data_IF_116952273997
#
_entry.id   IF_116952273997
#
_cell.length_a   1.000
_cell.length_b   1.000
_cell.length_c   1.000
_cell.angle_alpha   90.00
_cell.angle_beta   90.00
_cell.angle_gamma   90.00
#
_symmetry.space_group_name_H-M   'P 1'
#
loop_
_entity.id
_entity.type
_entity.pdbx_description
1 polymer ?
#
# COMPACT_ATOMS: atom_id res chain seq x y z
N UNK A 1 1.08 -21.54 -0.43
CA UNK A 1 2.04 -20.27 -0.92
C UNK A 1 3.30 -20.66 -1.39
N UNK A 2 4.08 -21.33 -0.07
CA UNK A 2 5.64 -21.65 -0.81
C UNK A 2 5.62 -22.71 -2.26
N UNK A 3 4.81 -23.66 -2.36
CA UNK A 3 4.84 -24.45 -3.33
C UNK A 3 4.55 -23.87 -4.75
N UNK A 4 4.00 -22.46 -5.14
CA UNK A 4 3.71 -21.95 -6.07
C UNK A 4 5.19 -20.94 -6.68
N UNK A 5 5.86 -20.81 -5.77
CA UNK A 5 7.49 -20.00 -5.86
C UNK A 5 8.21 -20.85 -6.73
N UNK A 6 8.41 -22.21 -7.23
CA UNK A 6 8.88 -22.82 -7.67
C UNK A 6 8.17 -23.46 -8.90
N UNK A 7 7.13 -22.63 -9.43
CA UNK A 7 6.44 -23.21 -10.91
C UNK A 7 6.60 -22.05 -11.91
N UNK A 8 5.86 -22.56 -12.97
CA UNK A 8 6.60 -21.82 -14.11
C UNK A 8 5.39 -20.39 -13.38
N UNK A 9 5.69 -19.34 -14.80
CA UNK A 9 5.26 -18.33 -14.48
C UNK A 9 3.74 -17.93 -14.91
N UNK A 10 3.27 -18.79 -15.79
CA UNK A 10 2.30 -18.89 -16.04
C UNK A 10 1.34 -19.46 -14.77
N UNK A 11 1.86 -20.45 -13.90
CA UNK A 11 0.98 -21.32 -12.91
C UNK A 11 0.89 -20.01 -12.00
N UNK A 12 2.00 -19.48 -11.97
CA UNK A 12 2.39 -18.37 -10.96
C UNK A 12 1.28 -16.94 -11.10
N UNK A 13 1.35 -16.28 -11.82
CA UNK A 13 0.31 -15.75 -12.92
C UNK A 13 -1.82 -15.88 -12.11
N UNK A 14 -1.65 -17.15 -12.88
CA UNK A 14 -2.91 -18.02 -12.95
C UNK A 14 -3.42 -17.79 -10.96
N UNK A 15 -2.79 -18.03 -10.73
CA UNK A 15 -2.79 -18.68 -9.04
C UNK A 15 -2.99 -17.06 -8.63
N UNK A 16 -1.93 -15.93 -8.88
CA UNK A 16 -2.05 -14.74 -8.28
C UNK A 16 -3.80 -13.94 -8.82
N UNK A 17 -4.04 -14.47 -9.92
CA UNK A 17 -5.59 -13.75 -10.48
C UNK A 17 -6.76 -14.41 -9.88
N UNK A 18 -6.46 -16.00 -9.37
CA UNK A 18 -7.21 -16.78 -8.75
C UNK A 18 -7.46 -16.13 -7.29
N UNK A 19 -6.42 -15.66 -6.55
CA UNK A 19 -6.58 -15.35 -5.15
C UNK A 19 -7.29 -13.36 -5.42
N UNK A 20 -6.53 -13.00 -5.82
CA UNK A 20 -7.29 -11.38 -6.28
C UNK A 20 -8.94 -11.60 -6.51
N UNK A 21 -9.39 -12.18 -7.34
CA UNK A 21 -10.89 -12.44 -7.62
C UNK A 21 -11.60 -12.67 -6.03
N UNK A 22 -10.61 -13.86 -5.20
CA UNK A 22 -11.43 -13.94 -4.07
C UNK A 22 -10.87 -12.92 -2.96
N UNK A 23 -10.29 -11.98 -2.55
CA UNK A 23 -9.53 -11.22 -2.17
C UNK A 23 -9.68 -10.02 -2.52
N UNK A 24 -10.51 -9.13 -1.56
CA UNK A 24 -11.05 -7.54 -2.06
C UNK A 24 -9.84 -6.58 -0.93
N UNK A 25 -9.54 -5.85 -1.26
CA UNK A 25 -8.95 -4.47 -0.80
C UNK A 25 -10.05 -3.88 0.16
N UNK A 26 -9.66 -3.79 1.15
CA UNK A 26 -10.29 -3.23 2.25
C UNK A 26 -9.67 -1.75 3.08
N UNK A 27 -8.48 -1.55 2.60
CA UNK A 27 -7.94 -0.60 3.26
C UNK A 27 -8.65 1.02 3.30
N UNK A 28 -9.75 1.61 2.10
CA UNK A 28 -10.52 2.19 2.18
C UNK A 28 -11.25 2.64 3.73
N UNK A 29 -11.67 1.69 4.50
CA UNK A 29 -12.31 1.46 5.62
C UNK A 29 -11.61 2.23 6.52
N UNK A 30 -10.29 2.59 6.70
CA UNK A 30 -8.92 3.03 7.48
C UNK A 30 -9.52 4.73 7.67
N UNK A 31 -9.76 5.33 6.52
CA UNK A 31 -10.12 6.76 6.63
C UNK A 31 -11.69 6.80 7.28
N UNK A 32 -12.48 5.98 6.92
CA UNK A 32 -13.98 5.94 7.16
C UNK A 32 -14.58 6.17 8.26
N UNK A 33 -13.68 5.16 9.11
CA UNK A 33 -13.89 4.54 10.20
C UNK A 33 -12.87 5.91 11.43
N UNK A 34 -11.53 6.42 11.17
CA UNK A 34 -10.90 7.36 11.71
C UNK A 34 -11.44 8.91 11.62
N UNK A 35 -12.21 8.98 10.23
CA UNK A 35 -12.44 10.58 10.27
C UNK A 35 -13.40 10.72 9.98
N UNK A 36 -14.91 10.70 11.07
CA UNK A 36 -16.19 11.00 10.70
C UNK A 36 -16.60 12.14 10.06
N UNK A 37 -16.02 13.31 9.89
CA UNK A 37 -16.38 14.75 9.54
C UNK A 37 -16.35 14.30 8.27
N UNK A 38 -16.99 14.57 6.96
CA UNK A 38 -17.13 13.97 5.71
C UNK A 38 -15.90 14.98 5.08
N UNK A 39 -15.75 16.86 5.69
CA UNK A 39 -14.60 17.77 4.94
C UNK A 39 -13.27 17.18 5.27
N UNK A 40 -13.08 17.03 6.83
CA UNK A 40 -11.89 16.16 7.52
C UNK A 40 -11.32 15.11 6.79
N UNK A 41 -12.77 13.64 6.51
CA UNK A 41 -12.06 13.01 5.72
C UNK A 41 -11.63 13.24 4.38
N UNK A 42 -12.33 13.93 3.47
CA UNK A 42 -11.84 14.16 2.50
C UNK A 42 -10.42 14.68 1.81
N UNK A 43 -10.19 15.63 3.19
CA UNK A 43 -8.99 16.16 3.42
C UNK A 43 -7.68 15.02 3.81
N UNK A 44 -7.96 14.18 5.02
CA UNK A 44 -7.23 13.05 5.02
C UNK A 44 -6.76 12.06 3.93
N UNK A 45 -8.44 11.60 3.21
CA UNK A 45 -7.46 10.82 1.93
C UNK A 45 -7.01 11.95 1.03
N UNK A 46 -7.34 12.60 0.84
CA UNK A 46 -6.06 13.81 -0.32
C UNK A 46 -4.57 14.00 0.05
N UNK A 47 -4.68 13.60 1.16
CA UNK A 47 -2.90 13.58 2.04
C UNK A 47 -2.56 12.61 1.44
N UNK A 48 -3.06 11.32 2.26
CA UNK A 48 -2.98 9.65 1.83
C UNK A 48 -2.52 9.40 -0.19
N UNK A 49 -3.63 9.84 -0.87
CA UNK A 49 -2.79 10.26 -1.92
C UNK A 49 -1.63 10.48 -2.97
N UNK A 50 -1.65 11.93 -1.72
CA UNK A 50 -0.63 12.81 -1.83
C UNK A 50 0.80 12.28 -1.93
N UNK A 51 0.93 11.81 -0.35
CA UNK A 51 1.94 11.69 0.37
C UNK A 51 2.42 10.15 -0.24
N UNK A 52 1.51 9.22 -0.53
CA UNK A 52 2.40 7.47 -1.81
C UNK A 52 2.34 7.94 -2.68
N UNK A 53 1.73 9.37 -3.83
CA UNK A 53 2.66 9.20 -5.21
C UNK A 53 4.06 9.68 -5.55
N UNK A 54 3.81 11.12 -3.68
CA UNK A 54 5.37 11.62 -4.15
C UNK A 54 6.39 10.80 -3.10
N UNK A 55 5.85 9.88 -2.57
CA UNK A 55 7.07 8.70 -2.18
C UNK A 55 7.42 7.80 -2.66
N UNK A 56 6.55 7.47 -3.70
CA UNK A 56 7.01 6.13 -5.07
C UNK A 56 7.33 7.14 -5.96
N UNK A 57 7.63 7.93 -6.31
CA UNK A 57 8.25 9.18 -7.50
C UNK A 57 9.75 8.95 -6.65
N UNK A 58 9.80 9.58 -5.69
CA UNK A 58 11.21 10.20 -4.88
C UNK A 58 11.91 8.28 -4.64
N UNK A 59 11.37 7.43 -4.31
CA UNK A 59 11.59 5.95 -3.71
C UNK A 59 12.04 5.40 -5.38
N UNK A 60 11.30 5.68 -6.21
CA UNK A 60 11.92 5.10 -8.07
C UNK A 60 13.11 5.57 -8.02
N UNK A 61 12.98 7.54 -8.35
CA UNK A 61 14.21 8.04 -8.12
C UNK A 61 15.88 7.58 -7.31
N UNK A 62 15.43 7.45 -6.15
CA UNK A 62 16.55 7.08 -5.12
C UNK A 62 17.11 5.51 -5.55
N UNK A 63 16.03 4.83 -5.83
CA UNK A 63 16.51 3.54 -6.15
C UNK A 63 15.85 2.70 -4.38
N UNK A 64 14.86 2.78 -4.08
CA UNK A 64 14.55 2.53 -2.69
C UNK A 64 14.02 1.24 -3.19
N UNK A 65 14.22 -0.15 -2.78
CA UNK A 65 13.80 -1.12 -2.38
C UNK A 65 13.53 -1.69 -1.27
N UNK A 66 12.54 -2.97 -1.07
CA UNK A 66 12.35 -3.49 0.03
C UNK A 66 11.26 -3.29 1.08
N UNK A 67 9.96 -2.50 -0.15
CA UNK A 67 8.93 -1.70 0.58
C UNK A 67 7.79 -3.09 0.37
N UNK A 68 8.19 -4.12 1.80
CA UNK A 68 6.91 -4.96 2.15
C UNK A 68 6.07 -4.06 3.07
N UNK A 69 4.56 -4.28 3.19
CA UNK A 69 3.86 -3.79 4.15
C UNK A 69 4.82 -3.18 6.01
N UNK A 70 5.24 -4.11 6.12
CA UNK A 70 6.08 -3.56 7.77
C UNK A 70 7.36 -2.19 7.25
N UNK A 71 7.65 -2.09 6.13
CA UNK A 71 8.53 -0.84 5.79
C UNK A 71 7.46 0.17 5.38
N UNK A 72 5.98 0.89 5.14
CA UNK A 72 5.11 1.61 4.77
C UNK A 72 4.38 1.21 6.20
N UNK A 73 4.22 2.78 7.04
CA UNK A 73 3.83 3.41 7.77
C UNK A 73 2.51 4.43 7.47
N UNK A 74 1.69 4.09 7.75
CA UNK A 74 0.33 5.33 7.71
C UNK A 74 0.10 6.27 9.14
N UNK A 75 0.42 7.43 8.79
CA UNK A 75 0.12 8.39 10.75
C UNK A 75 -1.44 8.19 10.29
N UNK A 76 -1.49 7.52 11.65
CA UNK A 76 -3.37 8.27 11.88
C UNK A 76 -4.00 9.16 12.21
N UNK A 77 -3.10 9.93 12.26
CA UNK A 77 -3.67 11.74 12.68
C UNK A 77 -3.62 12.43 11.17
N UNK A 78 -2.60 12.20 10.07
CA UNK A 78 -2.45 12.80 9.18
C UNK A 78 -3.35 12.22 8.03
N UNK A 79 -3.15 11.05 7.81
CA UNK A 79 -3.37 9.85 6.83
C UNK A 79 -2.35 9.80 5.97
N UNK A 80 -1.31 10.47 6.39
CA UNK A 80 0.14 10.03 5.35
C UNK A 80 1.33 8.90 5.55
N UNK A 81 1.44 8.79 4.31
CA UNK A 81 2.38 7.83 4.08
C UNK A 81 3.63 8.28 4.44
N UNK A 82 4.48 7.04 5.35
CA UNK A 82 5.54 7.11 5.50
C UNK A 82 6.46 6.09 5.18
N UNK A 83 7.58 6.57 4.30
CA UNK A 83 8.46 4.81 4.68
C UNK A 83 9.57 4.72 5.52
N UNK A 84 9.37 3.98 6.31
CA UNK A 84 10.69 3.86 6.85
C UNK A 84 11.53 2.38 6.63
N UNK A 85 12.68 2.44 7.63
CA UNK A 85 13.69 1.65 7.55
C UNK A 85 14.25 1.57 5.61
N UNK A 86 14.85 3.27 5.31
CA UNK A 86 15.40 3.48 4.43
C UNK A 86 16.25 2.99 3.98
N UNK A 87 17.46 1.75 4.78
CA UNK A 87 18.60 1.20 4.67
C UNK A 87 18.44 -0.19 3.89
N UNK A 88 18.58 -0.63 2.60
CA UNK A 88 18.67 -1.83 1.70
C UNK A 88 17.50 -2.61 1.91
#
# INVERSE_FOLDING_TARGET
>A
MMEVQKKSFEDKYETFMDICQNFQPVFRYFCMEKFLDPAVWFEKRLAYTRSVATSSIVGYILGLGDRHVQNILINEQSAELVHIDLGK
#
